data_IF_830537045341
#
_entry.id   IF_830537045341
#
_cell.length_a   1.000
_cell.length_b   1.000
_cell.length_c   1.000
_cell.angle_alpha   90.00
_cell.angle_beta   90.00
_cell.angle_gamma   90.00
#
_symmetry.space_group_name_H-M   'P 1'
#
loop_
_entity.id
_entity.type
_entity.pdbx_description
1 polymer ?
#
# COMPACT_ATOMS: atom_id res chain seq x y z
N UNK A 1 -15.73 -27.23 3.07
CA UNK A 1 -14.04 -26.66 2.50
C UNK A 1 -13.53 -27.70 2.97
N UNK A 2 -12.57 -28.15 2.33
CA UNK A 2 -11.39 -29.24 2.56
C UNK A 2 -10.45 -28.51 3.15
N UNK A 3 -9.59 -28.64 3.63
CA UNK A 3 -8.71 -28.18 4.37
C UNK A 3 -7.41 -27.23 3.57
N UNK A 4 -6.88 -27.97 2.66
CA UNK A 4 -5.98 -27.71 1.69
C UNK A 4 -6.89 -25.91 0.49
N UNK A 5 -8.13 -26.54 0.39
CA UNK A 5 -8.69 -25.45 -0.34
C UNK A 5 -8.80 -24.08 0.22
N UNK A 6 -9.60 -24.24 1.74
CA UNK A 6 -9.72 -23.40 2.63
C UNK A 6 -8.30 -22.69 2.79
N UNK A 7 -6.96 -22.82 3.06
CA UNK A 7 -6.27 -22.39 3.31
C UNK A 7 -5.64 -21.67 2.08
N UNK A 8 -6.01 -22.06 1.03
CA UNK A 8 -5.70 -21.57 -0.60
C UNK A 8 -6.53 -20.43 -1.14
N UNK A 9 -7.75 -20.61 -0.47
CA UNK A 9 -8.82 -19.69 -0.35
C UNK A 9 -8.27 -18.26 0.99
N UNK A 10 -7.94 -18.85 1.68
CA UNK A 10 -7.55 -17.30 2.76
C UNK A 10 -5.97 -16.56 1.96
N UNK A 11 -5.31 -17.48 1.44
CA UNK A 11 -3.78 -17.00 0.96
C UNK A 11 -4.70 -15.73 -0.38
N UNK A 12 -5.92 -16.56 -1.03
CA UNK A 12 -5.92 -15.67 -1.85
C UNK A 12 -6.71 -14.23 -1.74
N UNK A 13 -7.37 -14.52 -0.40
CA UNK A 13 -8.03 -13.05 0.29
C UNK A 13 -7.21 -12.39 0.36
N UNK A 14 -5.97 -12.77 1.28
CA UNK A 14 -4.82 -12.06 1.86
C UNK A 14 -3.99 -11.04 0.44
N UNK A 15 -3.99 -12.09 -0.31
CA UNK A 15 -3.80 -11.48 -2.02
C UNK A 15 -4.32 -10.38 -2.32
N UNK A 16 -5.66 -10.05 -2.25
CA UNK A 16 -6.21 -8.94 -2.14
C UNK A 16 -5.94 -7.88 -1.36
N UNK A 17 -5.95 -8.13 0.03
CA UNK A 17 -6.04 -7.48 0.48
C UNK A 17 -4.05 -6.60 0.66
N UNK A 18 -3.28 -7.17 0.14
CA UNK A 18 -2.38 -6.20 0.22
C UNK A 18 -2.06 -6.18 -1.50
N UNK A 19 -3.00 -6.46 -2.15
CA UNK A 19 -3.19 -5.30 -3.54
C UNK A 19 -3.94 -4.54 -3.03
N UNK A 20 -4.48 -4.13 -2.25
CA UNK A 20 -5.32 -3.06 -1.74
C UNK A 20 -4.33 -2.03 -1.34
N UNK A 21 -3.67 -2.23 -0.62
CA UNK A 21 -2.55 -2.08 0.44
C UNK A 21 -1.39 -1.12 -0.32
N UNK A 22 -0.88 -1.68 -1.40
CA UNK A 22 -0.48 -1.72 -2.44
C UNK A 22 -0.92 0.02 -3.73
N UNK A 23 -1.91 -0.39 -3.46
CA UNK A 23 -2.96 0.64 -4.61
C UNK A 23 -2.76 1.68 -4.04
N UNK A 24 -3.10 1.83 -2.50
CA UNK A 24 -3.18 2.61 -1.35
C UNK A 24 -1.90 3.69 -1.47
N UNK A 25 -0.73 3.05 -1.51
CA UNK A 25 0.55 4.04 -1.32
C UNK A 25 0.71 4.44 -2.96
N UNK A 26 0.47 3.53 -3.48
CA UNK A 26 0.90 4.35 -5.21
C UNK A 26 -0.26 5.61 -5.41
N UNK A 27 -1.89 5.27 -5.02
CA UNK A 27 -2.61 6.83 -4.83
C UNK A 27 -1.98 8.01 -4.48
N UNK A 28 -1.34 7.67 -2.75
CA UNK A 28 -1.01 8.41 -2.05
C UNK A 28 0.34 9.36 -2.82
N UNK A 29 1.37 8.56 -3.65
CA UNK A 29 2.36 8.79 -4.29
C UNK A 29 2.31 9.65 -5.17
N UNK A 30 0.85 9.69 -6.32
CA UNK A 30 0.43 10.31 -7.13
C UNK A 30 -0.22 11.55 -6.50
N UNK A 31 -0.86 11.62 -5.72
CA UNK A 31 -1.36 12.94 -4.87
C UNK A 31 -0.34 13.64 -4.56
N UNK A 32 0.42 13.03 -4.19
CA UNK A 32 1.59 13.92 -3.36
C UNK A 32 2.43 14.59 -4.18
N UNK A 33 2.70 14.28 -5.33
CA UNK A 33 3.22 15.10 -6.88
C UNK A 33 2.31 15.35 -7.76
N UNK A 34 0.91 15.86 -7.33
CA UNK A 34 -0.40 16.69 -7.64
C UNK A 34 -0.58 17.56 -6.67
N UNK A 35 -1.92 16.94 -6.32
CA UNK A 35 -2.89 17.94 -5.91
C UNK A 35 -2.80 18.09 -4.25
N UNK A 36 -1.67 17.24 -3.93
CA UNK A 36 -0.98 16.81 -2.52
C UNK A 36 0.36 17.73 -2.03
N UNK A 37 0.92 18.32 -3.25
CA UNK A 37 2.42 18.82 -3.23
C UNK A 37 2.76 19.91 -2.50
N UNK A 38 1.92 20.70 -2.09
CA UNK A 38 1.89 21.66 -0.61
C UNK A 38 1.87 21.17 0.38
N UNK A 39 1.64 20.16 0.90
CA UNK A 39 1.43 18.90 1.92
C UNK A 39 3.22 18.11 1.86
N UNK A 40 3.08 17.52 0.76
CA UNK A 40 4.29 17.25 0.72
C UNK A 40 5.77 17.80 0.96
N UNK A 41 5.67 19.14 0.32
CA UNK A 41 6.90 20.29 0.54
C UNK A 41 6.60 20.70 2.16
N UNK A 42 5.93 20.22 3.14
CA UNK A 42 5.53 21.24 4.77
C UNK A 42 5.91 19.77 5.28
N UNK A 43 6.10 18.70 4.91
CA UNK A 43 6.66 17.54 5.60
C UNK A 43 8.32 17.35 5.96
N UNK A 44 8.84 17.28 7.13
CA UNK A 44 10.42 17.37 7.86
C UNK A 44 10.54 16.12 7.63
N UNK A 45 11.92 15.56 7.72
CA UNK A 45 12.75 13.92 7.41
C UNK A 45 12.53 13.89 9.20
N UNK A 46 11.50 13.01 9.43
CA UNK A 46 11.14 12.38 11.03
C UNK A 46 9.98 12.68 10.92
N UNK A 47 8.89 13.42 10.40
CA UNK A 47 7.13 13.36 10.79
C UNK A 47 6.97 12.41 10.44
N UNK A 48 6.00 11.65 11.38
CA UNK A 48 5.00 10.45 11.13
C UNK A 48 3.85 11.36 10.94
N UNK A 49 2.99 10.83 10.22
CA UNK A 49 1.62 11.12 9.88
C UNK A 49 0.89 10.23 9.47
N UNK A 50 -0.17 9.96 9.67
CA UNK A 50 -1.33 8.17 9.44
C UNK A 50 -2.12 8.86 8.36
N UNK A 51 -2.14 8.69 6.90
CA UNK A 51 -2.94 9.01 5.69
C UNK A 51 -3.68 7.57 5.42
N UNK A 52 -5.25 8.19 5.68
CA UNK A 52 -6.50 7.80 5.57
C UNK A 52 -6.68 7.63 3.25
N UNK A 53 -7.85 6.68 3.42
CA UNK A 53 -7.80 6.84 1.99
C UNK A 53 -8.92 7.91 1.90
N UNK A 54 -9.80 8.76 2.68
CA UNK A 54 -10.36 9.90 2.91
C UNK A 54 -9.31 10.66 2.71
N UNK A 55 -8.08 10.81 2.57
CA UNK A 55 -7.05 12.10 2.01
C UNK A 55 -7.10 12.11 0.63
N UNK A 56 -7.16 10.83 0.15
CA UNK A 56 -7.64 10.63 -1.73
C UNK A 56 -8.79 11.29 -2.06
N UNK A 57 -10.05 11.26 -1.11
CA UNK A 57 -11.46 11.20 -1.72
C UNK A 57 -11.70 12.63 -2.33
N UNK A 58 -12.30 12.86 -3.47
CA UNK A 58 -12.34 14.14 -4.34
C UNK A 58 -10.97 14.61 -4.54
N UNK A 59 -9.62 13.90 -4.87
CA UNK A 59 -9.07 14.82 -5.70
C UNK A 59 -8.88 15.04 -7.02
N UNK A 60 -8.18 16.46 -7.09
CA UNK A 60 -8.22 16.76 -8.35
C UNK A 60 -7.79 16.30 -9.74
N UNK A 61 -7.04 15.17 -9.83
CA UNK A 61 -6.52 14.09 -10.54
C UNK A 61 -7.90 13.08 -10.60
N UNK A 62 -8.16 12.59 -12.48
CA UNK A 62 -8.99 11.83 -12.09
C UNK A 62 -8.51 9.89 -11.89
N UNK A 63 -7.12 10.05 -12.18
CA UNK A 63 -6.08 8.69 -11.88
C UNK A 63 -6.52 8.67 -10.68
N UNK A 64 -5.80 9.15 -9.22
CA UNK A 64 -6.13 9.15 -8.12
C UNK A 64 -7.60 8.87 -7.90
N UNK A 65 -9.03 9.24 -8.07
CA UNK A 65 -10.35 9.12 -8.05
C UNK A 65 -10.49 7.82 -8.37
N UNK A 66 -9.84 7.19 -9.95
CA UNK A 66 -10.00 5.85 -10.28
C UNK A 66 -9.36 4.89 -9.43
N UNK A 67 -8.40 5.43 -8.89
CA UNK A 67 -7.27 4.27 -8.09
C UNK A 67 -8.29 3.96 -6.69
N UNK A 68 -8.49 5.12 -6.00
CA UNK A 68 -9.69 5.13 -4.62
C UNK A 68 -10.71 4.32 -5.32
N UNK A 69 -11.14 4.23 -6.55
CA UNK A 69 -12.96 3.44 -6.55
C UNK A 69 -12.50 2.38 -6.50
N UNK A 70 -11.48 1.65 -7.52
CA UNK A 70 -10.35 0.40 -7.15
C UNK A 70 -10.38 0.17 -5.95
N UNK A 71 -10.11 0.67 -4.69
CA UNK A 71 -9.62 0.37 -3.70
C UNK A 71 -10.51 -0.17 -2.61
N UNK A 72 -12.14 0.58 -2.87
CA UNK A 72 -12.99 0.31 -2.46
C UNK A 72 -14.05 -0.70 -3.28
N UNK A 73 -13.42 -0.97 -4.43
CA UNK A 73 -14.38 -2.16 -5.14
C UNK A 73 -13.23 -3.30 -4.25
N UNK A 74 -12.25 -3.42 -4.41
CA UNK A 74 -11.74 -4.73 -3.96
C UNK A 74 -11.66 -4.58 -2.24
N UNK A 75 -12.08 -3.60 -1.84
CA UNK A 75 -12.34 -3.64 -0.06
C UNK A 75 -13.75 -4.68 -0.34
N UNK A 76 -14.65 -4.52 -1.12
CA UNK A 76 -16.62 -4.58 -0.93
C UNK A 76 -16.08 -6.07 -1.04
N UNK A 77 -15.16 -6.56 -2.47
CA UNK A 77 -15.15 -7.84 -2.73
C UNK A 77 -14.51 -8.94 -1.76
N UNK A 78 -13.51 -8.34 -0.98
CA UNK A 78 -12.67 -9.18 0.33
C UNK A 78 -13.82 -9.05 1.35
N UNK A 79 -14.48 -8.01 1.76
CA UNK A 79 -15.60 -8.22 2.85
C UNK A 79 -16.52 -9.26 2.20
N UNK A 80 -17.44 -9.39 0.68
CA UNK A 80 -18.15 -10.63 0.35
C UNK A 80 -17.23 -11.83 0.87
N UNK A 81 -15.92 -11.99 0.02
CA UNK A 81 -15.39 -13.22 0.28
C UNK A 81 -15.08 -14.29 1.83
N UNK A 82 -14.87 -12.85 2.75
CA UNK A 82 -14.59 -13.05 3.92
C UNK A 82 -16.38 -13.42 4.54
N UNK A 83 -17.34 -12.80 4.64
CA UNK A 83 -18.67 -13.05 5.37
C UNK A 83 -19.31 -14.17 4.62
N UNK A 84 -19.64 -13.96 3.62
CA UNK A 84 -19.93 -15.13 2.88
C UNK A 84 -19.56 -17.09 3.09
N UNK A 85 -18.26 -17.01 3.36
CA UNK A 85 -17.58 -18.13 3.51
C UNK A 85 -17.07 -18.55 4.77
N UNK A 86 -17.80 -17.51 5.90
CA UNK A 86 -17.64 -17.33 7.71
C UNK A 86 -15.97 -17.51 7.44
N UNK A 87 -15.23 -17.07 7.16
CA UNK A 87 -13.62 -16.67 7.25
C UNK A 87 -13.58 -15.92 8.84
N UNK A 88 -13.41 -16.16 10.02
CA UNK A 88 -13.19 -15.36 11.20
C UNK A 88 -12.27 -14.36 11.02
N UNK A 89 -11.93 -13.04 11.14
CA UNK A 89 -11.39 -11.66 10.59
C UNK A 89 -10.08 -11.98 10.98
N UNK A 90 -9.52 -13.04 12.09
CA UNK A 90 -7.71 -13.26 12.56
C UNK A 90 -7.40 -14.47 11.85
N UNK A 91 -8.29 -14.64 10.91
CA UNK A 91 -7.39 -15.60 10.06
C UNK A 91 -6.97 -14.72 8.54
N UNK A 92 -7.42 -13.44 8.37
CA UNK A 92 -6.93 -12.85 7.81
C UNK A 92 -5.82 -11.58 8.05
N UNK A 93 -5.13 -11.49 7.21
CA UNK A 93 -3.93 -10.33 7.51
C UNK A 93 -4.44 -8.96 7.29
N UNK A 94 -5.02 -8.33 7.78
CA UNK A 94 -5.50 -7.05 7.37
C UNK A 94 -4.21 -6.17 7.36
N UNK A 95 -3.34 -6.24 8.10
CA UNK A 95 -2.21 -5.33 8.66
C UNK A 95 -0.96 -6.40 7.77
N UNK A 96 -0.37 -5.40 6.81
CA UNK A 96 0.26 -5.75 6.64
C UNK A 96 2.18 -5.70 7.17
N UNK A 97 2.38 -7.02 7.50
CA UNK A 97 3.77 -7.70 8.21
C UNK A 97 4.86 -7.10 7.87
N UNK A 98 5.60 -5.89 8.62
CA UNK A 98 6.84 -5.25 8.09
C UNK A 98 7.96 -6.50 8.00
N UNK A 99 8.69 -6.59 6.83
CA UNK A 99 10.11 -7.21 6.94
C UNK A 99 10.61 -7.44 8.10
N UNK A 100 10.67 -7.96 8.75
CA UNK A 100 11.75 -7.63 9.89
C UNK A 100 13.18 -7.44 9.54
N UNK A 101 13.70 -6.49 10.35
CA UNK A 101 14.70 -5.92 9.65
C UNK A 101 16.53 -5.98 9.36
N UNK A 102 15.97 -7.46 9.67
CA UNK A 102 17.50 -8.91 9.91
C UNK A 102 16.89 -9.77 9.30
N UNK A 103 16.98 -9.49 7.94
CA UNK A 103 18.13 -10.45 6.94
C UNK A 103 18.05 -10.24 5.87
N UNK A 104 19.36 -10.13 5.15
CA UNK A 104 19.97 -10.11 4.03
C UNK A 104 20.86 -10.89 3.33
N UNK A 105 21.12 -11.72 2.31
CA UNK A 105 21.98 -12.41 1.78
C UNK A 105 21.99 -11.57 0.25
N UNK A 106 23.28 -10.84 -0.46
CA UNK A 106 23.38 -10.56 -1.47
C UNK A 106 23.28 -11.42 -2.82
N UNK A 107 22.40 -11.00 -3.81
CA UNK A 107 22.26 -12.00 -4.87
C UNK A 107 21.99 -11.51 -5.91
N UNK A 108 22.27 -11.38 -7.12
CA UNK A 108 21.93 -10.37 -8.04
C UNK A 108 20.42 -10.59 -8.47
N UNK A 109 19.70 -9.15 -9.27
CA UNK A 109 18.59 -9.56 -10.28
C UNK A 109 16.86 -9.23 -9.94
N UNK A 110 16.86 -7.56 -9.20
CA UNK A 110 15.23 -7.59 -10.01
C UNK A 110 15.38 -5.92 -10.23
N UNK A 111 15.84 -5.24 -11.32
CA UNK A 111 15.43 -3.83 -10.82
C UNK A 111 13.97 -4.03 -11.33
N UNK A 112 13.09 -3.30 -10.64
CA UNK A 112 12.05 -2.49 -11.67
C UNK A 112 10.87 -2.07 -10.50
N UNK A 113 10.59 -0.62 -10.41
CA UNK A 113 9.82 0.22 -9.46
C UNK A 113 10.10 -0.16 -7.98
N UNK A 114 10.66 1.22 -7.82
CA UNK A 114 10.91 1.61 -6.66
C UNK A 114 9.86 2.01 -5.45
N UNK A 115 10.46 1.27 -4.18
CA UNK A 115 9.79 1.58 -2.82
C UNK A 115 8.52 0.56 -2.50
N UNK A 116 9.09 -0.52 -1.37
CA UNK A 116 8.54 -1.58 -0.87
C UNK A 116 7.59 -1.08 0.02
N UNK A 117 6.59 -1.35 0.15
CA UNK A 117 5.88 -1.67 1.36
C UNK A 117 5.97 -0.72 2.96
N UNK A 118 4.85 -0.50 3.31
CA UNK A 118 4.07 -0.49 4.51
C UNK A 118 5.11 0.61 5.57
N UNK A 119 5.10 2.08 5.39
CA UNK A 119 4.88 2.75 5.75
C UNK A 119 4.63 4.22 5.21
N UNK A 120 3.92 4.88 4.94
CA UNK A 120 3.79 6.48 4.51
C UNK A 120 4.38 7.10 5.39
N UNK A 121 5.90 6.36 6.14
CA UNK A 121 6.91 7.76 6.29
C UNK A 121 7.21 7.74 4.78
N UNK A 122 6.83 9.28 4.68
CA UNK A 122 7.75 10.30 3.63
C UNK A 122 9.31 10.09 3.47
N UNK A 123 9.88 8.79 3.19
CA UNK A 123 10.91 9.04 3.65
C UNK A 123 11.52 9.00 1.62
N UNK A 124 11.06 10.63 1.45
CA UNK A 124 11.29 10.93 -0.39
C UNK A 124 12.54 11.12 -0.55
N UNK A 125 13.29 10.89 -1.17
CA UNK A 125 13.63 10.82 -2.42
C UNK A 125 14.93 12.46 -2.42
N UNK A 126 14.97 12.72 -0.97
CA UNK A 126 16.27 13.79 -0.78
C UNK A 126 17.84 13.15 -0.88
N UNK A 127 17.81 11.87 -0.13
CA UNK A 127 19.33 11.00 -0.75
C UNK A 127 19.52 10.49 -1.77
N UNK A 128 18.41 10.49 -2.52
CA UNK A 128 18.66 10.34 -4.00
C UNK A 128 19.31 11.77 -4.95
N UNK A 129 18.54 12.98 -4.73
CA UNK A 129 19.10 13.82 -5.06
C UNK A 129 20.50 14.60 -4.63
N UNK A 130 20.90 14.49 -3.18
CA UNK A 130 22.13 14.71 -3.14
C UNK A 130 23.23 13.31 -3.38
N UNK A 131 23.11 12.67 -3.84
CA UNK A 131 24.13 11.47 -4.20
C UNK A 131 24.27 12.02 -5.85
N UNK A 132 23.62 12.84 -6.40
CA UNK A 132 23.80 12.83 -8.07
C UNK A 132 24.03 14.39 -8.35
N UNK A 133 24.56 15.10 -7.19
CA UNK A 133 25.27 16.40 -7.24
C UNK A 133 24.86 17.53 -8.35
N UNK A 134 24.02 17.83 -8.32
CA UNK A 134 22.75 18.91 -8.76
C UNK A 134 21.98 19.82 -7.87
#
# INVERSE_FOLDING_TARGET
MTGDYRKDFIRSVNYLVQVRHGLFDEAMNLAMLGDLRDINDAFEVGDTYTFELAHLQNSADSNVNALVSLIEEIQGIVDSLVSVNNIDRKEIEWELKQPDSDDSPRGSQKIFGCARSVKTILTCIKSIRMMEGL
#
